data_IF_469604379954
#
_entry.id   IF_469604379954
#
_cell.length_a   1.000
_cell.length_b   1.000
_cell.length_c   1.000
_cell.angle_alpha   90.00
_cell.angle_beta   90.00
_cell.angle_gamma   90.00
#
_symmetry.space_group_name_H-M   'P 1'
#
loop_
_entity.id
_entity.type
_entity.pdbx_description
1 polymer ?
#
# COMPACT_ATOMS: atom_id res chain seq x y z
N UNK A 1 -14.03 14.26 11.53
CA UNK A 1 -13.41 14.31 10.22
C UNK A 1 -12.55 13.68 9.72
N UNK A 2 -11.23 13.37 9.90
CA UNK A 2 -10.22 12.64 9.90
C UNK A 2 -10.71 11.28 9.42
N UNK A 3 -12.29 10.77 10.16
CA UNK A 3 -12.15 8.96 9.17
C UNK A 3 -13.24 9.47 8.25
N UNK A 4 -13.90 10.35 8.15
CA UNK A 4 -14.51 10.66 6.54
C UNK A 4 -13.51 10.91 5.57
N UNK A 5 -12.76 11.91 5.58
CA UNK A 5 -12.39 11.88 4.50
C UNK A 5 -11.12 10.92 4.31
N UNK A 6 -10.60 10.24 4.74
CA UNK A 6 -10.17 8.91 4.63
C UNK A 6 -11.04 7.94 4.06
N UNK A 7 -12.18 7.47 4.26
CA UNK A 7 -13.26 6.72 3.79
C UNK A 7 -13.46 7.54 2.14
N UNK A 8 -13.72 8.38 1.93
CA UNK A 8 -13.52 9.10 0.91
C UNK A 8 -12.40 9.25 -0.23
N UNK A 9 -11.39 9.31 0.59
CA UNK A 9 -9.71 8.76 -0.03
C UNK A 9 -9.85 7.63 -0.56
N UNK A 10 -10.20 7.03 0.67
CA UNK A 10 -10.34 5.00 -0.19
C UNK A 10 -11.01 4.94 -1.10
N UNK A 11 -12.68 5.12 -0.94
CA UNK A 11 -13.44 5.35 -2.11
C UNK A 11 -13.21 5.81 -3.23
N UNK A 12 -12.47 6.82 -3.54
CA UNK A 12 -12.22 7.98 -4.83
C UNK A 12 -10.48 6.84 -5.35
N UNK A 13 -9.89 6.22 -4.87
CA UNK A 13 -8.97 5.49 -4.78
C UNK A 13 -9.48 4.04 -5.79
N UNK A 14 -10.26 3.38 -5.10
CA UNK A 14 -10.99 2.19 -5.28
C UNK A 14 -11.64 2.29 -6.80
N UNK A 15 -12.42 3.38 -6.54
CA UNK A 15 -13.36 3.77 -7.91
C UNK A 15 -12.72 4.44 -9.25
N UNK A 16 -11.15 4.68 -8.79
CA UNK A 16 -10.52 5.21 -10.07
C UNK A 16 -10.00 4.19 -11.04
N UNK A 17 -9.58 3.06 -11.05
CA UNK A 17 -9.43 2.05 -12.04
C UNK A 17 -10.49 1.97 -12.76
N UNK A 18 -11.97 1.94 -12.70
CA UNK A 18 -13.30 1.88 -13.27
C UNK A 18 -13.47 3.25 -13.99
N UNK A 19 -13.36 4.15 -13.52
CA UNK A 19 -13.10 5.28 -14.33
C UNK A 19 -12.48 5.49 -14.95
N UNK A 20 -11.52 5.06 -15.45
CA UNK A 20 -10.04 5.32 -16.15
C UNK A 20 -10.49 4.03 -17.26
N UNK A 21 -11.09 3.22 -17.06
CA UNK A 21 -11.18 2.18 -18.22
C UNK A 21 -12.64 1.88 -18.91
N UNK A 22 -13.59 3.00 -18.16
CA UNK A 22 -14.77 3.56 -18.70
C UNK A 22 -14.32 4.63 -19.98
N UNK A 23 -13.40 5.76 -19.38
CA UNK A 23 -12.70 6.69 -20.49
C UNK A 23 -12.20 6.39 -21.51
N UNK A 24 -11.63 5.21 -21.64
CA UNK A 24 -10.48 4.32 -22.48
C UNK A 24 -11.33 3.59 -23.13
N UNK A 25 -12.40 2.90 -23.01
CA UNK A 25 -13.03 1.81 -23.54
C UNK A 25 -14.61 1.91 -23.83
N UNK A 26 -15.27 3.39 -23.17
CA UNK A 26 -16.43 3.76 -23.52
C UNK A 26 -17.45 2.70 -22.71
N UNK A 27 -17.20 1.64 -22.06
CA UNK A 27 -17.85 0.73 -21.18
C UNK A 27 -17.15 0.21 -19.95
N UNK A 28 -18.35 -0.13 -18.81
CA UNK A 28 -17.76 -0.51 -17.49
C UNK A 28 -17.50 -1.62 -17.20
N UNK A 29 -17.60 -2.61 -18.39
CA UNK A 29 -16.87 -3.99 -18.09
C UNK A 29 -15.56 -4.31 -18.34
N UNK A 30 -14.96 -4.58 -17.10
CA UNK A 30 -13.31 -4.31 -17.10
C UNK A 30 -13.29 -5.83 -16.78
N UNK A 31 -11.85 -6.71 -17.78
CA UNK A 31 -11.39 -7.61 -16.68
C UNK A 31 -10.65 -7.35 -15.39
N UNK A 32 -10.86 -8.59 -14.58
CA UNK A 32 -9.82 -7.87 -13.57
C UNK A 32 -8.57 -8.13 -13.24
N UNK A 33 -8.05 -8.64 -13.78
CA UNK A 33 -6.77 -8.24 -14.91
C UNK A 33 -6.41 -7.25 -15.08
N UNK A 34 -7.35 -6.25 -15.85
CA UNK A 34 -6.89 -4.38 -16.29
C UNK A 34 -7.46 -3.77 -14.76
N UNK A 35 -8.05 -3.89 -14.49
CA UNK A 35 -8.38 -3.38 -13.17
C UNK A 35 -7.68 -3.38 -12.10
N UNK A 36 -6.91 -4.16 -11.78
CA UNK A 36 -5.82 -4.86 -10.51
C UNK A 36 -4.39 -4.08 -11.60
N UNK A 37 -3.74 -4.43 -12.82
CA UNK A 37 -2.73 -3.48 -13.31
C UNK A 37 -3.13 -1.78 -12.70
N UNK A 38 -4.20 -1.70 -13.18
CA UNK A 38 -4.30 -0.14 -12.93
C UNK A 38 -4.20 0.23 -11.59
N UNK A 39 -4.94 -0.49 -10.79
CA UNK A 39 -4.83 -0.28 -9.43
C UNK A 39 -3.27 -0.06 -8.82
N UNK A 40 -2.48 -0.93 -9.02
CA UNK A 40 -1.29 -1.03 -8.85
C UNK A 40 -0.46 0.06 -9.64
N UNK A 41 -0.41 0.36 -11.03
CA UNK A 41 0.08 1.42 -11.57
C UNK A 41 -0.48 2.72 -10.66
N UNK A 42 -1.56 2.85 -10.23
CA UNK A 42 -2.04 4.08 -9.65
C UNK A 42 -1.21 3.99 -8.29
N UNK A 43 -1.14 3.12 -7.62
CA UNK A 43 -0.49 3.34 -6.08
C UNK A 43 0.90 3.00 -6.48
N UNK A 44 1.28 2.65 -7.15
CA UNK A 44 3.05 3.00 -7.29
C UNK A 44 2.96 4.51 -7.99
N UNK A 45 2.51 4.82 -8.38
CA UNK A 45 2.33 6.65 -9.28
C UNK A 45 2.39 7.70 -7.89
N UNK A 46 1.31 7.01 -7.06
CA UNK A 46 1.40 7.95 -6.08
C UNK A 46 2.29 7.51 -4.96
N UNK A 47 2.61 6.41 -4.26
CA UNK A 47 3.74 6.74 -3.56
C UNK A 47 5.12 7.09 -4.25
N UNK A 48 5.32 6.86 -5.95
CA UNK A 48 6.74 8.16 -5.82
C UNK A 48 6.40 9.66 -5.45
N UNK A 49 5.08 10.22 -5.88
CA UNK A 49 4.99 11.33 -5.79
C UNK A 49 4.82 11.88 -4.47
N UNK A 50 3.99 10.43 -3.42
CA UNK A 50 4.55 11.21 -1.69
C UNK A 50 6.43 11.00 -1.73
N UNK A 51 6.57 10.62 -2.55
CA UNK A 51 8.17 10.09 -2.10
C UNK A 51 8.68 11.67 -2.17
N UNK A 52 8.59 11.89 -3.84
CA UNK A 52 9.32 13.25 -3.95
C UNK A 52 8.76 14.54 -3.11
N UNK A 53 7.59 14.44 -3.19
CA UNK A 53 6.86 15.61 -2.24
C UNK A 53 7.46 15.44 -0.71
N UNK A 54 7.96 14.58 -0.09
CA UNK A 54 8.36 14.31 0.94
C UNK A 54 10.12 14.61 0.90
N UNK A 55 10.34 14.40 0.15
CA UNK A 55 12.25 14.35 -0.50
C UNK A 55 12.51 16.05 -0.52
N UNK A 56 11.21 16.85 -1.10
CA UNK A 56 11.80 18.50 -1.66
C UNK A 56 10.76 19.01 -0.13
N UNK A 57 10.04 18.56 0.64
CA UNK A 57 9.83 19.21 1.87
C UNK A 57 10.78 18.89 2.32
N UNK A 58 11.70 17.85 2.67
CA UNK A 58 13.16 17.59 3.49
C UNK A 58 14.20 18.53 2.76
N UNK A 59 14.36 18.90 1.98
CA UNK A 59 15.25 20.17 1.55
C UNK A 59 14.89 21.37 1.26
N UNK A 60 13.44 21.52 1.13
CA UNK A 60 13.07 22.68 1.97
C UNK A 60 13.33 23.12 3.15
N UNK A 61 13.23 22.39 4.10
CA UNK A 61 13.30 22.48 5.66
C UNK A 61 14.76 22.57 5.85
N UNK A 62 15.25 21.62 4.95
CA UNK A 62 16.94 21.87 5.24
C UNK A 62 17.51 23.11 4.88
N UNK A 63 16.86 23.75 3.59
CA UNK A 63 17.30 25.10 3.61
C UNK A 63 17.06 25.98 4.22
N UNK A 64 15.46 25.89 5.12
CA UNK A 64 15.43 26.91 5.81
C UNK A 64 16.46 26.97 7.50
N UNK A 65 16.62 25.69 7.56
CA UNK A 65 17.75 25.43 8.91
C UNK A 65 18.77 26.31 8.35
N UNK A 66 19.12 25.88 7.70
CA UNK A 66 20.80 26.69 6.62
C UNK A 66 21.00 28.17 6.57
N UNK A 67 19.36 28.69 6.59
CA UNK A 67 19.13 30.57 6.25
C UNK A 67 19.20 30.88 7.56
N UNK A 68 18.51 30.08 8.87
CA UNK A 68 18.73 30.28 10.18
C UNK A 68 19.82 30.67 10.94
N UNK A 69 20.59 29.26 10.71
CA UNK A 69 22.21 29.67 11.03
C UNK A 69 22.46 30.81 10.66
N UNK A 70 22.24 31.82 9.56
CA UNK A 70 22.37 33.17 8.88
C UNK A 70 21.51 34.49 9.25
N UNK A 71 20.99 33.99 10.53
CA UNK A 71 19.76 34.95 11.37
C UNK A 71 19.02 35.11 10.16
N UNK A 72 18.30 34.60 9.22
CA UNK A 72 17.66 35.17 8.47
C UNK A 72 16.79 34.12 8.25
N UNK A 73 15.15 34.65 9.14
CA UNK A 73 14.72 34.14 9.47
C UNK A 73 13.09 33.89 8.46
N UNK A 74 13.35 34.91 7.33
CA UNK A 74 12.18 34.92 6.20
C UNK A 74 11.58 33.04 5.59
N UNK A 75 12.68 32.30 5.59
CA UNK A 75 12.06 31.05 4.70
C UNK A 75 11.78 30.34 5.90
N UNK A 76 11.84 30.36 7.08
CA UNK A 76 10.96 29.26 8.14
C UNK A 76 9.81 29.67 8.29
N UNK A 77 9.76 31.31 8.52
CA UNK A 77 8.02 32.11 8.21
C UNK A 77 7.64 32.07 6.99
N UNK A 78 7.98 31.59 6.03
CA UNK A 78 7.26 30.85 4.91
C UNK A 78 6.77 30.36 4.51
N UNK A 79 8.04 29.08 4.89
CA UNK A 79 7.57 27.42 5.14
C UNK A 79 6.21 27.15 5.91
N UNK A 80 5.80 27.85 6.93
CA UNK A 80 5.13 27.62 8.07
C UNK A 80 4.12 28.07 7.79
N UNK A 81 3.65 29.13 7.04
CA UNK A 81 2.59 30.00 5.97
C UNK A 81 1.47 28.69 5.64
N UNK A 82 0.01 28.99 6.12
CA UNK A 82 -0.99 27.26 5.51
C UNK A 82 -1.23 27.68 4.33
N UNK A 83 -1.08 28.94 3.45
CA UNK A 83 -1.23 29.22 2.08
C UNK A 83 0.04 28.49 1.50
N UNK A 84 0.89 28.74 1.72
CA UNK A 84 2.34 28.21 1.07
C UNK A 84 2.21 26.45 1.15
N UNK A 85 1.94 26.49 2.63
CA UNK A 85 2.16 24.63 2.92
C UNK A 85 0.91 23.95 1.63
N UNK A 86 -0.01 24.66 1.77
CA UNK A 86 -1.04 23.87 1.03
C UNK A 86 -0.81 23.61 -0.71
N UNK A 87 -0.11 24.80 -1.21
CA UNK A 87 0.11 25.11 -2.41
C UNK A 87 1.32 24.26 -2.57
N UNK A 88 2.34 24.45 -1.97
CA UNK A 88 3.74 23.89 -2.50
C UNK A 88 3.29 22.63 -2.30
N UNK A 89 2.78 21.79 -1.40
CA UNK A 89 2.33 20.27 -1.30
C UNK A 89 1.37 19.75 -2.73
N UNK A 90 0.20 20.50 -2.85
CA UNK A 90 -0.25 20.61 -4.03
C UNK A 90 0.71 20.64 -5.59
N UNK A 91 1.86 21.27 -5.44
CA UNK A 91 2.09 21.33 -6.99
C UNK A 91 2.70 20.13 -7.02
N UNK A 92 3.29 20.45 -5.69
CA UNK A 92 4.92 19.27 -5.74
C UNK A 92 4.42 17.73 -5.61
N UNK A 93 3.20 17.20 -5.20
CA UNK A 93 1.87 16.15 -5.35
C UNK A 93 1.65 15.80 -7.06
N UNK A 94 1.39 16.95 -7.56
CA UNK A 94 0.92 17.53 -9.12
C UNK A 94 1.99 16.68 -9.83
N UNK A 95 3.72 17.46 -9.88
CA UNK A 95 4.44 16.97 -10.73
C UNK A 95 4.90 15.53 -10.36
N UNK A 96 4.88 15.20 -9.03
CA UNK A 96 5.27 13.68 -8.57
C UNK A 96 4.61 12.38 -9.10
N UNK A 97 3.13 13.13 -9.72
CA UNK A 97 2.04 11.95 -10.12
C UNK A 97 2.21 12.29 -11.66
N UNK A 98 2.71 13.70 -12.46
CA UNK A 98 3.31 13.77 -13.84
C UNK A 98 4.54 13.09 -13.93
N UNK A 99 5.47 13.35 -12.97
CA UNK A 99 7.07 12.14 -13.12
C UNK A 99 6.20 10.83 -13.10
N UNK A 100 5.37 10.14 -12.18
CA UNK A 100 5.22 8.98 -12.06
C UNK A 100 4.74 8.20 -13.93
N UNK A 101 3.20 9.37 -14.45
CA UNK A 101 3.11 8.85 -15.65
C UNK A 101 3.71 9.25 -16.64
N UNK A 102 4.84 9.89 -16.64
CA UNK A 102 5.64 9.68 -18.20
C UNK A 102 7.02 8.78 -17.84
N UNK A 103 6.99 8.45 -16.77
CA UNK A 103 8.26 7.17 -16.79
C UNK A 103 7.75 5.59 -15.95
N UNK A 104 6.22 5.24 -17.12
CA UNK A 104 6.03 4.22 -17.17
C UNK A 104 6.41 3.06 -16.96
N UNK A 105 7.61 3.15 -17.53
CA UNK A 105 9.02 1.76 -17.60
C UNK A 105 9.69 1.41 -16.38
N UNK A 106 9.55 3.03 -15.55
CA UNK A 106 10.68 2.47 -13.88
C UNK A 106 9.16 1.86 -13.03
N UNK A 107 7.96 2.53 -13.65
CA UNK A 107 6.61 2.51 -12.78
C UNK A 107 6.44 0.77 -12.83
N UNK A 108 6.72 -0.07 -14.21
CA UNK A 108 6.81 -1.28 -14.56
C UNK A 108 7.82 -2.55 -13.76
N UNK A 109 8.67 -1.66 -13.77
CA UNK A 109 10.17 -2.20 -13.69
C UNK A 109 10.60 -2.49 -11.45
N UNK A 110 9.80 -1.30 -11.12
CA UNK A 110 9.39 -1.48 -9.30
C UNK A 110 8.75 -2.42 -9.18
N UNK A 111 7.37 -2.60 -9.79
CA UNK A 111 6.03 -3.60 -9.92
C UNK A 111 6.44 -4.96 -10.20
N UNK A 112 7.29 -5.19 -11.06
CA UNK A 112 7.78 -6.56 -11.30
C UNK A 112 8.98 -6.65 -9.91
N UNK A 113 9.54 -5.84 -9.45
CA UNK A 113 10.33 -6.25 -8.11
C UNK A 113 9.60 -6.32 -6.97
N UNK A 114 8.44 -5.50 -6.86
CA UNK A 114 7.60 -5.57 -5.88
C UNK A 114 7.20 -6.89 -5.96
N UNK A 115 6.48 -7.51 -6.94
CA UNK A 115 5.96 -8.55 -7.09
C UNK A 115 6.66 -10.28 -7.11
N UNK A 116 8.20 -9.51 -7.63
CA UNK A 116 9.25 -10.93 -7.06
C UNK A 116 9.59 -10.62 -5.61
N UNK A 117 9.71 -10.07 -4.82
CA UNK A 117 9.43 -9.83 -3.34
C UNK A 117 8.47 -10.33 -2.36
N UNK A 118 7.23 -10.04 -3.65
CA UNK A 118 5.86 -10.75 -2.51
C UNK A 118 5.97 -12.56 -3.04
N UNK A 119 6.33 -12.85 -4.37
CA UNK A 119 6.73 -14.15 -4.69
C UNK A 119 7.40 -15.00 -3.43
N UNK A 120 8.77 -14.46 -3.43
CA UNK A 120 9.53 -15.25 -2.25
C UNK A 120 9.45 -14.88 -0.64
N UNK A 121 8.40 -13.90 -0.46
CA UNK A 121 8.22 -13.84 0.73
C UNK A 121 6.73 -14.14 1.09
N UNK A 122 5.99 -14.99 0.50
CA UNK A 122 4.54 -15.01 0.87
C UNK A 122 4.83 -16.56 0.97
N UNK A 123 5.44 -17.93 1.22
CA UNK A 123 5.25 -18.56 1.62
C UNK A 123 6.13 -18.50 3.17
N UNK A 124 6.60 -17.28 3.73
CA UNK A 124 7.25 -17.29 4.97
C UNK A 124 5.71 -16.85 5.60
N UNK A 125 5.54 -15.75 5.01
CA UNK A 125 4.11 -15.28 5.91
C UNK A 125 3.21 -16.17 5.89
N UNK A 126 2.80 -17.05 4.83
CA UNK A 126 2.03 -18.43 4.98
C UNK A 126 1.83 -19.00 6.29
N UNK A 127 3.46 -19.44 6.37
CA UNK A 127 3.94 -20.36 7.52
C UNK A 127 3.84 -19.63 8.79
N UNK A 128 4.20 -18.66 8.95
CA UNK A 128 4.17 -17.70 10.43
C UNK A 128 2.58 -17.65 10.59
N UNK A 129 1.70 -17.45 9.36
CA UNK A 129 0.10 -17.39 9.57
C UNK A 129 -0.46 -18.84 10.07
N UNK A 130 0.07 -20.49 9.82
CA UNK A 130 -0.59 -21.19 10.13
C UNK A 130 -0.17 -21.32 11.79
N UNK A 131 1.53 -21.53 11.38
CA UNK A 131 1.68 -21.95 13.24
C UNK A 131 1.10 -20.61 13.81
N UNK A 132 0.92 -19.68 13.83
CA UNK A 132 0.36 -18.79 14.83
C UNK A 132 -1.06 -19.14 14.87
N UNK A 133 -1.67 -19.55 13.90
CA UNK A 133 -3.40 -19.83 13.60
C UNK A 133 -3.36 -21.29 14.55
N UNK A 134 -2.44 -22.00 14.52
CA UNK A 134 -2.34 -23.16 14.92
C UNK A 134 -1.89 -23.06 16.80
N UNK A 135 -0.89 -21.93 16.86
CA UNK A 135 -0.72 -21.78 18.41
C UNK A 135 -1.94 -21.46 19.53
N UNK A 136 -2.83 -20.64 18.74
CA UNK A 136 -4.07 -20.65 19.08
C UNK A 136 -4.72 -21.26 20.07
N UNK A 137 -4.94 -22.85 20.04
CA UNK A 137 -5.73 -23.51 20.82
C UNK A 137 -4.91 -23.85 21.91
N UNK A 138 -3.92 -23.56 22.25
CA UNK A 138 -3.03 -24.19 22.79
C UNK A 138 -2.69 -22.94 24.03
N UNK A 139 -2.57 -21.69 23.51
CA UNK A 139 -2.27 -20.91 24.33
C UNK A 139 -2.98 -20.04 25.55
N UNK A 140 -4.29 -20.44 24.26
CA UNK A 140 -5.63 -19.44 24.97
C UNK A 140 -5.60 -17.73 24.16
N UNK A 141 -7.22 -17.70 24.06
CA UNK A 141 -7.45 -16.01 23.98
C UNK A 141 -7.20 -15.40 25.19
N UNK A 142 -7.01 -15.27 26.31
CA UNK A 142 -6.28 -14.58 27.23
C UNK A 142 -5.52 -14.18 26.75
N UNK A 143 -4.09 -14.29 26.25
CA UNK A 143 -2.83 -13.71 26.16
C UNK A 143 -2.88 -12.93 25.14
N UNK A 144 -3.91 -12.96 24.04
CA UNK A 144 -4.14 -12.11 23.15
C UNK A 144 -4.44 -11.01 23.44
N UNK A 145 -5.78 -10.93 24.28
CA UNK A 145 -6.59 -9.72 24.45
C UNK A 145 -5.89 -9.23 25.69
N UNK A 146 -4.90 -9.73 26.18
CA UNK A 146 -3.98 -8.86 27.49
C UNK A 146 -3.10 -7.85 26.42
N UNK A 147 -2.89 -8.06 25.57
CA UNK A 147 -1.72 -6.94 25.16
C UNK A 147 -2.70 -5.81 23.45
N UNK A 148 -2.42 -4.59 24.14
CA UNK A 148 -3.60 -3.31 23.21
C UNK A 148 -2.89 -3.50 22.26
N UNK A 149 -2.14 -4.01 21.34
CA UNK A 149 -1.69 -4.15 19.89
C UNK A 149 -2.45 -5.16 19.22
N UNK A 150 -2.91 -6.34 19.53
CA UNK A 150 -3.16 -7.38 19.10
C UNK A 150 -4.49 -7.60 18.03
N UNK A 151 -5.19 -6.24 18.22
CA UNK A 151 -5.96 -6.28 16.92
C UNK A 151 -5.47 -5.72 15.62
N UNK A 152 -4.58 -4.45 15.80
CA UNK A 152 -3.79 -3.52 14.87
C UNK A 152 -3.07 -5.05 14.34
N UNK A 153 -2.18 -5.54 15.07
CA UNK A 153 -1.40 -6.86 14.67
C UNK A 153 -1.77 -8.01 13.21
N UNK A 154 -2.97 -8.56 14.02
CA UNK A 154 -3.67 -9.27 13.45
C UNK A 154 -4.50 -8.63 11.96
N UNK A 155 -5.18 -7.55 12.00
CA UNK A 155 -5.34 -7.09 10.94
C UNK A 155 -4.12 -6.91 9.85
N UNK A 156 -3.12 -6.01 10.62
CA UNK A 156 -1.62 -6.31 9.79
C UNK A 156 -1.80 -7.61 8.83
N UNK A 157 -1.53 -8.78 9.66
CA UNK A 157 -0.80 -9.88 9.33
C UNK A 157 -2.37 -10.64 8.11
N UNK A 158 -3.87 -10.04 8.08
CA UNK A 158 -5.10 -10.15 7.49
C UNK A 158 -3.99 -9.38 6.17
N UNK A 159 -3.80 -8.01 6.14
CA UNK A 159 -4.16 -6.85 5.14
C UNK A 159 -2.42 -7.33 4.39
N UNK A 160 -1.84 -8.12 5.30
CA UNK A 160 -0.49 -8.36 4.50
C UNK A 160 -0.41 -9.66 3.52
N UNK A 161 -1.38 -10.27 3.97
CA UNK A 161 -1.63 -11.74 3.44
C UNK A 161 -2.54 -11.90 2.29
N UNK A 162 -3.37 -10.92 2.42
CA UNK A 162 -4.58 -10.35 1.07
C UNK A 162 -3.78 -10.26 0.05
N UNK A 163 -3.36 -9.08 0.39
CA UNK A 163 -1.89 -8.36 -0.46
C UNK A 163 -0.96 -9.26 -1.48
N UNK A 164 -0.50 -10.13 -0.82
CA UNK A 164 0.72 -10.56 -1.01
C UNK A 164 0.12 -11.81 -1.75
N UNK A 165 -0.59 -12.30 -1.19
CA UNK A 165 -1.86 -13.75 -2.39
C UNK A 165 -2.15 -12.94 -3.59
N UNK A 166 -2.76 -11.88 -3.36
CA UNK A 166 -3.56 -11.14 -4.92
C UNK A 166 -2.59 -10.76 -5.88
N UNK A 167 -1.27 -10.12 -5.40
CA UNK A 167 0.09 -9.89 -6.23
C UNK A 167 0.92 -11.22 -6.40
N UNK A 168 0.71 -12.29 -6.31
CA UNK A 168 1.42 -13.75 -6.61
C UNK A 168 0.11 -14.20 -7.38
N UNK A 169 -0.93 -14.37 -7.42
CA UNK A 169 -1.78 -15.14 -8.29
C UNK A 169 -2.47 -13.75 -8.77
N UNK A 170 -2.21 -13.01 -9.71
CA UNK A 170 -2.93 -12.20 -10.54
C UNK A 170 -3.24 -12.66 -11.63
N UNK A 171 -2.55 -13.49 -12.19
CA UNK A 171 -3.56 -14.31 -13.68
C UNK A 171 -3.82 -15.72 -13.41
N UNK A 172 -5.06 -15.90 -13.51
CA UNK A 172 -5.55 -17.42 -13.65
C UNK A 172 -4.98 -18.56 -14.60
N UNK A 173 -4.22 -17.85 -15.68
CA UNK A 173 -3.76 -18.94 -16.68
C UNK A 173 -2.35 -19.39 -16.56
N UNK A 174 -2.12 -18.34 -15.12
CA UNK A 174 -0.55 -18.89 -15.19
C UNK A 174 -0.11 -20.40 -14.40
N UNK A 175 0.80 -21.23 -14.97
CA UNK A 175 0.83 -22.26 -13.95
C UNK A 175 1.30 -21.89 -12.15
N UNK A 176 1.00 -22.92 -11.35
CA UNK A 176 0.85 -22.06 -10.38
C UNK A 176 2.41 -22.13 -9.59
N UNK A 177 2.85 -21.23 -8.95
CA UNK A 177 4.37 -20.28 -8.71
C UNK A 177 5.34 -21.30 -7.79
N UNK A 178 4.05 -22.17 -7.33
CA UNK A 178 4.95 -22.79 -6.04
C UNK A 178 4.89 -24.34 -5.95
N UNK A 179 5.81 -25.31 -5.82
CA UNK A 179 5.73 -26.36 -5.63
C UNK A 179 4.41 -27.38 -4.82
N UNK A 180 3.60 -28.25 -4.91
CA UNK A 180 2.49 -28.76 -4.14
C UNK A 180 2.38 -29.03 -2.54
N UNK A 181 3.48 -29.37 -2.38
CA UNK A 181 3.69 -28.70 -0.42
C UNK A 181 3.96 -27.44 -0.18
N UNK A 182 4.01 -25.98 -1.12
CA UNK A 182 4.19 -25.06 -0.59
C UNK A 182 2.61 -24.19 -0.96
N UNK A 183 2.30 -24.68 -1.87
CA UNK A 183 0.97 -24.23 -2.43
C UNK A 183 -0.70 -24.88 -1.01
N UNK A 184 0.01 -25.92 -0.60
CA UNK A 184 -0.53 -26.13 0.02
C UNK A 184 -0.92 -25.52 1.52
N UNK A 185 0.54 -24.93 1.90
CA UNK A 185 0.83 -24.06 2.60
C UNK A 185 -0.03 -22.82 2.76
N UNK A 186 0.20 -22.25 1.98
CA UNK A 186 -0.61 -20.59 1.10
C UNK A 186 -2.24 -21.00 1.70
N UNK A 187 -2.37 -22.17 1.00
CA UNK A 187 -4.26 -22.79 1.29
C UNK A 187 -4.44 -22.67 2.65
N UNK A 188 -3.55 -23.27 3.13
CA UNK A 188 -4.07 -23.12 5.02
C UNK A 188 -4.06 -22.28 5.56
N UNK A 189 -2.88 -21.01 5.05
CA UNK A 189 -3.10 -19.93 5.72
C UNK A 189 -4.39 -19.26 5.29
N UNK A 190 -4.83 -19.12 4.21
CA UNK A 190 -6.28 -18.46 3.51
C UNK A 190 -7.71 -19.07 4.52
N UNK A 191 -6.90 -20.14 4.84
CA UNK A 191 -8.36 -20.75 5.63
C UNK A 191 -8.45 -20.25 7.12
N UNK A 192 -7.32 -19.77 7.50
CA UNK A 192 -7.29 -19.13 8.77
C UNK A 192 -7.59 -17.82 8.70
N UNK A 193 -7.98 -17.02 7.73
CA UNK A 193 -7.92 -15.48 7.67
C UNK A 193 -9.30 -15.36 7.97
N UNK A 194 -10.54 -16.22 8.45
CA UNK A 194 -12.02 -15.68 8.81
C UNK A 194 -11.52 -15.63 9.95
N UNK A 195 -10.62 -16.55 10.45
CA UNK A 195 -11.09 -16.77 11.84
C UNK A 195 -10.21 -15.57 12.22
N UNK A 196 -9.01 -15.16 11.81
CA UNK A 196 -8.15 -14.21 12.68
C UNK A 196 -9.10 -12.71 11.98
N UNK A 197 -9.49 -12.55 11.16
CA UNK A 197 -10.20 -11.23 10.80
C UNK A 197 -11.35 -11.17 12.31
N UNK A 198 -11.87 -12.28 12.27
CA UNK A 198 -12.89 -12.05 13.54
C UNK A 198 -12.52 -12.05 14.85
N UNK A 199 -11.03 -12.58 14.79
CA UNK A 199 -10.38 -12.04 16.20
C UNK A 199 -9.89 -11.28 16.74
N UNK A 200 -10.13 -10.00 15.44
CA UNK A 200 -9.35 -8.75 15.38
C UNK A 200 -10.48 -7.66 15.50
N UNK A 201 -11.64 -7.90 15.15
CA UNK A 201 -12.89 -7.43 15.53
C UNK A 201 -13.56 -7.45 17.23
#
# INVERSE_FOLDING_TARGET
RLPFSLAMAIATFISLPWWQHRLQHGHWRASYDALFERAWQNGLTLALAAAFTLLTWLLLWLWGALFELLKISLFRDLFREAAFIALATGTLAGFGVLIGRTQSRAIQITRQVLFAMCRGLLPLLAFITVIFALSLPFTGLAALWGTRSAASLLLTLVLLLVTFVNAVYQHDSDAPPYPAWLRRLVEGSLLALPVLAGLAL
#
